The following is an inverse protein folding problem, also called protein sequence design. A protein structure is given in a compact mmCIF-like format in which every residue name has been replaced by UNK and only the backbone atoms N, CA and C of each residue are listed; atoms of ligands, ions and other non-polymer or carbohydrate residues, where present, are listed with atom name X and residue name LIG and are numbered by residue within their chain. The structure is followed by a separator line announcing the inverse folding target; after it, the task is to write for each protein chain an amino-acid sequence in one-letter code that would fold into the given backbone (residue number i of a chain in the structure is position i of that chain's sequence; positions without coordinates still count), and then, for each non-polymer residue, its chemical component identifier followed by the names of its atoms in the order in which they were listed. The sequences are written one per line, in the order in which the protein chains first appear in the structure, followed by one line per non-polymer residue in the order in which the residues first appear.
data_IF_183609395922
#
_entry.id   IF_183609395922
#
_cell.length_a   1.000
_cell.length_b   1.000
_cell.length_c   1.000
_cell.angle_alpha   90.00
_cell.angle_beta   90.00
_cell.angle_gamma   90.00
#
_symmetry.space_group_name_H-M   'P 1'
#
loop_
_entity.id
_entity.type
_entity.pdbx_description
1 polymer ?
#
# COMPACT_ATOMS: atom_id res chain seq x y z
N UNK A 1 -10.30 15.61 -8.60
CA UNK A 1 -8.94 14.60 -9.52
C UNK A 1 -8.29 13.97 -8.46
N UNK A 2 -8.20 12.35 -8.18
CA UNK A 2 -7.21 11.83 -7.37
C UNK A 2 -6.03 11.65 -8.07
N UNK A 3 -5.03 11.33 -7.52
CA UNK A 3 -3.64 11.51 -7.70
C UNK A 3 -3.15 9.75 -6.91
N UNK A 4 -2.91 9.09 -8.01
CA UNK A 4 -1.99 7.88 -7.01
C UNK A 4 -0.79 7.95 -7.41
N UNK A 5 -0.19 7.88 -6.38
CA UNK A 5 1.53 8.71 -6.32
C UNK A 5 2.33 6.90 -6.08
N UNK A 6 3.08 6.43 -7.42
CA UNK A 6 3.72 5.58 -7.69
C UNK A 6 5.69 6.21 -6.74
N UNK A 7 6.78 5.36 -6.71
CA UNK A 7 7.40 5.66 -5.50
C UNK A 7 8.43 5.87 -7.32
N UNK A 8 7.93 5.87 -8.19
CA UNK A 8 9.22 6.05 -9.39
C UNK A 8 9.71 7.44 -9.95
N UNK A 9 10.45 7.86 -10.58
CA UNK A 9 10.96 9.41 -10.62
C UNK A 9 9.68 10.52 -11.74
N UNK A 10 9.31 11.40 -10.79
CA UNK A 10 8.64 12.33 -10.90
C UNK A 10 9.48 13.96 -11.63
N UNK A 11 8.37 14.48 -12.94
CA UNK A 11 9.13 15.59 -13.05
C UNK A 11 8.32 16.93 -12.66
N UNK A 12 8.75 17.90 -12.87
CA UNK A 12 8.07 19.32 -12.48
C UNK A 12 6.44 19.51 -12.87
N UNK A 13 6.28 19.51 -13.49
CA UNK A 13 5.00 19.74 -14.32
C UNK A 13 3.89 18.39 -13.27
N UNK A 14 4.38 16.99 -12.71
CA UNK A 14 4.01 16.12 -11.93
C UNK A 14 3.74 16.38 -10.58
N UNK A 15 4.35 16.95 -10.36
CA UNK A 15 4.68 17.65 -8.90
C UNK A 15 3.29 18.63 -8.55
N UNK A 16 3.56 19.45 -9.37
CA UNK A 16 2.33 20.61 -9.63
C UNK A 16 0.95 20.06 -9.63
N UNK A 17 0.96 18.79 -10.39
CA UNK A 17 -0.38 18.43 -10.71
C UNK A 17 -0.47 17.60 -9.41
N UNK A 18 -0.01 16.96 -9.01
CA UNK A 18 -0.14 16.41 -7.38
C UNK A 18 -0.49 17.32 -7.01
N UNK A 19 0.64 18.50 -6.30
CA UNK A 19 -0.09 19.18 -5.25
C UNK A 19 -1.19 19.40 -5.43
N UNK A 20 -1.95 19.56 -6.66
CA UNK A 20 -3.01 20.54 -7.17
C UNK A 20 -4.15 19.33 -6.90
N UNK A 21 -4.25 18.12 -6.44
CA UNK A 21 -4.68 16.87 -6.22
C UNK A 21 -5.97 17.28 -5.50
N UNK A 22 -6.97 16.89 -5.52
CA UNK A 22 -8.45 16.70 -3.93
C UNK A 22 -7.87 15.53 -3.24
N UNK A 23 -7.19 14.65 -3.48
CA UNK A 23 -7.24 13.79 -2.92
C UNK A 23 -5.76 12.97 -3.35
N UNK A 24 -4.80 11.98 -2.39
CA UNK A 24 -3.30 11.79 -3.06
C UNK A 24 -3.05 10.27 -2.18
N UNK A 25 -2.63 9.28 -2.59
CA UNK A 25 -2.45 7.69 -2.69
C UNK A 25 -1.38 7.69 -2.96
N UNK A 26 -0.49 6.75 -2.09
CA UNK A 26 0.89 7.02 -1.75
C UNK A 26 1.38 5.53 -1.42
N UNK A 27 2.50 4.72 -1.70
CA UNK A 27 2.50 3.34 -1.54
C UNK A 27 3.92 3.04 -0.13
N UNK A 28 3.75 2.59 0.83
CA UNK A 28 4.75 2.00 1.38
C UNK A 28 5.74 2.63 1.86
N UNK A 29 7.35 2.54 1.68
CA UNK A 29 7.92 3.85 2.01
C UNK A 29 8.39 5.28 0.70
N UNK A 30 7.97 5.78 1.16
CA UNK A 30 8.34 6.79 0.14
C UNK A 30 9.45 7.50 -0.14
N UNK A 31 9.84 7.59 -1.21
CA UNK A 31 11.77 7.73 -1.27
C UNK A 31 11.82 9.45 -1.01
N UNK A 32 12.84 10.10 -0.91
CA UNK A 32 13.03 11.34 0.31
C UNK A 32 12.30 12.62 -1.17
N UNK A 33 12.67 12.47 -2.39
CA UNK A 33 11.94 13.25 -2.89
C UNK A 33 10.81 13.48 -3.36
N UNK A 34 9.34 12.81 -2.43
CA UNK A 34 8.17 12.84 -2.80
C UNK A 34 8.04 13.13 -1.09
N UNK A 35 9.13 13.04 -0.22
CA UNK A 35 8.53 13.74 1.13
C UNK A 35 7.93 14.81 1.43
N UNK A 36 7.37 14.99 2.60
CA UNK A 36 6.75 16.66 2.59
C UNK A 36 5.31 17.27 1.31
N UNK A 37 4.70 16.05 0.39
CA UNK A 37 3.95 16.10 -0.38
C UNK A 37 2.95 15.92 0.51
N UNK A 38 1.70 16.32 0.34
CA UNK A 38 0.08 15.41 0.87
C UNK A 38 0.12 14.45 0.98
N UNK A 39 -0.42 13.58 1.90
CA UNK A 39 -0.65 11.91 1.68
C UNK A 39 -2.37 11.70 2.18
N UNK A 40 -3.08 11.73 1.71
CA UNK A 40 -4.26 11.32 2.41
C UNK A 40 -4.58 9.86 2.40
N UNK A 41 -4.38 8.60 1.70
CA UNK A 41 -4.08 7.51 1.69
C UNK A 41 -2.72 6.62 1.83
N UNK A 42 -2.40 5.81 2.76
CA UNK A 42 -0.66 5.15 2.34
C UNK A 42 -1.46 3.84 2.48
N UNK A 43 -0.98 3.23 1.09
CA UNK A 43 -1.53 2.17 1.17
C UNK A 43 0.32 1.14 1.38
N UNK A 44 0.04 0.26 2.45
CA UNK A 44 0.93 -0.87 2.75
C UNK A 44 1.15 -2.00 2.71
N UNK A 45 2.03 -2.78 1.98
CA UNK A 45 2.19 -3.99 2.18
C UNK A 45 2.33 -4.94 3.12
N UNK A 46 1.41 -4.67 3.84
CA UNK A 46 2.11 -5.49 5.61
C UNK A 46 2.31 -7.57 5.15
N UNK A 47 2.77 -7.75 4.36
CA UNK A 47 3.46 -8.98 4.06
C UNK A 47 4.78 -8.63 3.79
N UNK A 48 5.51 -7.74 3.69
CA UNK A 48 6.46 -7.65 3.49
C UNK A 48 8.00 -7.60 4.43
N UNK A 49 8.47 -8.31 4.55
CA UNK A 49 9.80 -7.26 5.83
C UNK A 49 10.15 -6.08 5.68
N UNK A 50 10.31 -5.43 4.89
CA UNK A 50 10.75 -4.10 5.05
C UNK A 50 9.37 -3.13 5.74
N UNK A 51 7.90 -3.49 4.84
CA UNK A 51 6.78 -2.96 6.36
C UNK A 51 7.37 -3.17 7.65
N UNK A 52 7.48 -4.33 7.86
CA UNK A 52 7.45 -5.08 9.28
C UNK A 52 8.52 -4.21 10.34
N UNK A 53 9.55 -4.48 9.22
CA UNK A 53 10.88 -3.14 10.24
C UNK A 53 10.25 -2.22 10.28
N UNK A 54 9.69 -1.17 9.04
CA UNK A 54 9.32 -0.05 9.21
C UNK A 54 8.05 -0.06 10.20
N UNK A 55 7.44 -0.69 10.89
CA UNK A 55 6.62 -0.40 11.61
C UNK A 55 7.12 -1.35 12.78
N UNK A 56 7.70 -1.92 13.04
CA UNK A 56 7.99 -2.52 14.31
C UNK A 56 9.50 -1.62 14.85
N UNK A 57 10.39 -1.18 14.10
CA UNK A 57 11.09 -0.37 15.04
C UNK A 57 10.56 1.55 15.21
N UNK A 58 9.21 1.38 14.47
CA UNK A 58 8.74 2.88 14.73
C UNK A 58 9.21 4.20 13.03
N UNK A 59 10.25 3.35 12.50
CA UNK A 59 10.89 4.12 11.65
C UNK A 59 9.54 5.23 10.86
N UNK A 60 8.19 4.73 10.76
CA UNK A 60 7.23 5.31 10.38
C UNK A 60 6.53 6.49 11.15
N UNK A 61 7.45 6.96 12.42
CA UNK A 61 7.26 8.32 13.28
C UNK A 61 8.01 9.75 12.60
N UNK A 62 9.11 9.01 11.57
CA UNK A 62 9.67 10.38 10.75
C UNK A 62 9.55 10.31 9.28
N UNK A 63 8.63 9.65 8.83
CA UNK A 63 8.00 9.39 7.69
C UNK A 63 6.79 10.40 7.27
N UNK A 64 6.75 11.44 6.54
CA UNK A 64 5.80 12.19 6.37
C UNK A 64 4.36 11.48 5.50
N UNK A 65 5.24 10.67 4.57
CA UNK A 65 3.83 9.62 4.11
C UNK A 65 2.70 9.59 5.19
N UNK A 66 3.14 8.87 5.96
CA UNK A 66 2.57 7.98 6.87
C UNK A 66 1.57 9.23 8.44
N UNK A 67 2.48 10.05 8.31
CA UNK A 67 2.51 11.05 9.75
C UNK A 67 1.10 11.64 8.54
N UNK A 68 1.00 11.94 7.42
CA UNK A 68 -0.22 13.38 6.65
C UNK A 68 -1.16 12.15 6.74
N UNK A 69 -0.96 11.19 5.96
CA UNK A 69 -1.75 10.11 5.72
C UNK A 69 -3.28 10.13 6.74
N UNK A 70 -4.06 10.68 6.28
CA UNK A 70 -5.58 10.07 7.61
C UNK A 70 -5.99 8.70 7.26
N UNK A 71 -5.44 8.07 6.31
CA UNK A 71 -5.75 6.22 6.19
C UNK A 71 -5.23 5.35 6.05
N UNK A 72 -4.80 4.59 6.32
CA UNK A 72 -4.03 3.26 6.13
C UNK A 72 -5.20 2.19 5.54
N UNK A 73 -4.36 1.59 4.25
CA UNK A 73 -4.86 0.75 3.49
C UNK A 73 -3.43 -0.24 3.13
N UNK A 74 -4.12 -1.50 3.98
CA UNK A 74 -3.38 -3.21 3.63
C UNK A 74 -3.85 -3.54 2.47
N UNK A 75 -3.16 -3.25 1.50
CA UNK A 75 -3.20 -3.90 0.15
C UNK A 75 -3.79 -5.45 -0.16
N UNK A 76 -3.18 -6.26 0.99
CA UNK A 76 -3.56 -7.56 0.94
C UNK A 76 -4.53 -8.42 2.32
N UNK A 77 -5.73 -8.88 1.70
CA UNK A 77 -6.28 -9.61 3.41
C UNK A 77 -5.25 -10.20 3.39
N UNK A 78 -5.45 -10.45 5.09
CA UNK A 78 -4.63 -11.95 5.77
C UNK A 78 -4.48 -13.17 5.59
N UNK A 79 -5.83 -13.80 4.95
CA UNK A 79 -6.19 -14.72 3.78
C UNK A 79 -4.92 -14.49 2.25
N UNK A 80 -4.97 -13.65 1.82
CA UNK A 80 -3.65 -13.98 0.78
C UNK A 80 -2.57 -14.00 1.27
N UNK A 81 -2.10 -13.12 2.18
CA UNK A 81 -0.56 -13.34 2.75
C UNK A 81 -0.52 -14.73 3.36
N UNK A 82 -1.83 -15.62 3.88
CA UNK A 82 -1.29 -16.83 4.72
C UNK A 82 -1.29 -17.74 3.44
N UNK A 83 -2.15 -18.16 2.49
CA UNK A 83 -1.97 -18.66 1.38
C UNK A 83 -1.11 -18.47 0.48
N UNK A 84 -0.48 -17.23 -0.40
CA UNK A 84 -0.22 -17.05 -1.49
C UNK A 84 1.19 -16.31 -1.36
N UNK A 85 1.75 -15.57 -0.07
CA UNK A 85 2.98 -14.73 0.20
C UNK A 85 3.65 -16.00 0.41
N UNK A 86 4.95 -15.48 0.80
CA UNK A 86 6.15 -16.47 1.05
C UNK A 86 6.21 -16.54 2.40
N UNK A 87 6.23 -17.51 2.90
CA UNK A 87 6.31 -18.24 4.57
C UNK A 87 7.55 -17.98 4.79
N UNK A 88 7.95 -17.01 6.32
CA UNK A 88 9.00 -17.81 6.60
C UNK A 88 8.92 -19.09 7.08
N UNK A 89 10.42 -19.79 6.93
CA UNK A 89 10.61 -21.07 7.71
C UNK A 89 11.02 -20.99 8.98
N UNK A 90 10.72 -22.15 9.32
CA UNK A 90 10.35 -22.75 11.29
C UNK A 90 11.52 -21.81 11.70
N UNK A 91 12.89 -22.04 11.36
CA UNK A 91 13.77 -21.30 11.78
C UNK A 91 13.89 -19.85 12.30
N UNK A 92 13.42 -19.13 11.39
CA UNK A 92 12.68 -17.95 11.04
C UNK A 92 11.74 -17.03 11.68
N UNK A 93 10.45 -17.93 11.80
CA UNK A 93 9.93 -17.99 12.66
C UNK A 93 10.22 -18.10 14.46
N UNK A 94 10.70 -18.77 14.65
CA UNK A 94 11.53 -18.86 16.35
C UNK A 94 12.12 -18.17 16.42
N UNK A 95 12.59 -16.70 15.91
CA UNK A 95 13.41 -15.84 15.99
C UNK A 95 12.41 -14.21 16.09
N UNK A 96 10.82 -14.48 15.66
CA UNK A 96 10.49 -13.40 16.18
C UNK A 96 9.76 -12.87 14.31
N UNK A 97 10.26 -13.83 13.37
CA UNK A 97 9.51 -13.29 11.72
C UNK A 97 8.33 -13.26 12.02
N UNK A 98 7.76 -12.93 11.04
CA UNK A 98 6.40 -12.69 10.46
C UNK A 98 6.56 -12.21 9.42
N UNK A 99 5.38 -12.91 8.34
CA UNK A 99 4.75 -12.78 7.31
C UNK A 99 3.44 -11.49 6.77
N UNK A 100 2.90 -11.17 7.77
CA UNK A 100 1.75 -10.44 8.52
C UNK A 100 2.03 -9.55 9.48
N UNK A 101 2.02 -8.22 9.08
CA UNK A 101 1.53 -7.24 9.81
C UNK A 101 0.41 -6.45 9.86
N UNK A 102 -0.67 -6.89 9.36
CA UNK A 102 -1.62 -5.90 9.46
C UNK A 102 -2.34 -6.14 10.87
N UNK A 103 -2.43 -6.67 11.90
CA UNK A 103 -2.49 -6.39 13.17
C UNK A 103 -1.53 -5.26 13.99
N UNK A 104 -0.44 -5.38 13.41
CA UNK A 104 0.26 -4.43 13.87
C UNK A 104 -0.04 -2.98 13.36
N UNK A 105 -0.45 -3.01 12.18
CA UNK A 105 -0.54 -1.26 11.22
C UNK A 105 -1.83 -1.17 12.00
N UNK A 106 -2.70 -2.17 12.24
CA UNK A 106 -4.22 -1.28 12.60
C UNK A 106 -3.64 -0.96 14.07
N UNK A 107 -3.39 -1.77 14.93
CA UNK A 107 -2.80 -1.17 16.57
C UNK A 107 -2.15 0.06 16.07
N UNK A 108 -1.18 0.34 15.43
CA UNK A 108 -0.53 1.58 15.44
C UNK A 108 -1.69 2.80 15.02
N UNK A 109 -2.30 2.18 13.86
CA UNK A 109 -3.23 3.04 13.08
C UNK A 109 -4.14 4.05 14.58
N UNK A 110 -5.02 3.00 14.89
CA UNK A 110 -5.54 2.97 16.38
C UNK A 110 -5.56 4.04 16.83
N UNK A 111 -3.72 3.76 17.88
CA UNK A 111 -2.94 4.64 18.64
C UNK A 111 -2.80 5.83 17.95
N UNK A 112 -2.78 6.35 16.56
CA UNK A 112 -2.57 7.36 15.93
C UNK A 112 -3.77 8.36 15.48
N UNK A 113 -5.01 7.67 15.58
CA UNK A 113 -6.63 8.08 15.58
C UNK A 113 -6.46 7.99 13.64
N UNK A 114 -5.85 7.21 13.26
CA UNK A 114 -5.87 6.83 11.63
C UNK A 114 -7.05 5.72 11.27
N UNK A 115 -7.69 6.08 10.09
CA UNK A 115 -8.52 5.20 9.64
C UNK A 115 -8.01 4.32 9.18
N UNK A 116 -8.31 2.62 9.05
CA UNK A 116 -7.83 1.29 8.46
C UNK A 116 -8.75 1.23 7.32
N UNK A 117 -8.25 0.33 6.38
CA UNK A 117 -9.09 -0.32 5.38
C UNK A 117 -8.60 -1.50 4.81
N UNK A 118 -8.66 -2.72 4.77
CA UNK A 118 -7.94 -4.32 4.35
C UNK A 118 -9.03 -4.40 2.96
N UNK A 119 -7.76 -4.24 2.05
CA UNK A 119 -8.49 -4.51 0.69
C UNK A 119 -9.09 -5.93 0.23
N UNK A 120 -10.37 -6.44 -0.32
CA UNK A 120 -10.82 -7.62 -0.18
C UNK A 120 -10.48 -8.38 -0.73
N UNK A 121 -10.07 -10.22 -0.90
CA UNK A 121 -9.75 -10.94 -1.24
C UNK A 121 -9.74 -10.95 -2.78
N UNK A 122 -11.06 -10.87 -3.36
CA UNK A 122 -11.85 -10.94 -4.24
C UNK A 122 -10.90 -9.59 -5.16
N UNK A 123 -10.62 -8.30 -4.83
CA UNK A 123 -9.86 -7.80 -5.56
C UNK A 123 -8.23 -8.24 -5.98
N UNK A 124 -8.15 -8.68 -4.85
CA UNK A 124 -6.34 -9.64 -5.29
C UNK A 124 -6.87 -10.33 -5.94
N UNK A 125 -7.74 -11.33 -6.57
CA UNK A 125 -7.71 -12.18 -7.23
C UNK A 125 -8.00 -11.91 -8.53
N UNK A 126 -9.40 -10.67 -8.86
CA UNK A 126 -9.49 -10.41 -9.77
C UNK A 126 -8.05 -9.37 -10.90
N UNK A 127 -7.43 -9.01 -10.06
CA UNK A 127 -6.09 -8.23 -10.17
C UNK A 127 -5.28 -9.12 -10.89
N UNK A 128 -5.29 -10.21 -10.08
CA UNK A 128 -4.39 -11.60 -11.15
C UNK A 128 -5.24 -11.55 -12.12
N UNK A 129 -6.06 -12.31 -11.77
CA UNK A 129 -6.88 -12.57 -13.11
C UNK A 129 -6.27 -11.76 -14.60
N UNK A 130 -7.14 -10.67 -14.64
CA UNK A 130 -6.31 -9.39 -15.40
C UNK A 130 -5.09 -9.74 -15.81
N UNK A 131 -3.99 -9.72 -14.67
CA UNK A 131 -2.64 -9.47 -15.52
C UNK A 131 -2.32 -11.31 -16.07
N UNK A 132 -3.19 -11.80 -15.94
CA UNK A 132 -2.99 -13.46 -16.14
C UNK A 132 -1.52 -14.08 -15.25
N UNK A 133 -2.04 -14.06 -13.98
CA UNK A 133 -1.25 -14.26 -13.07
C UNK A 133 -1.80 -15.64 -12.21
N UNK A 134 -1.20 -17.05 -12.71
CA UNK A 134 -1.38 -18.04 -12.01
C UNK A 134 -0.99 -18.31 -10.45
N UNK A 135 -1.89 -17.54 -9.28
CA UNK A 135 -1.90 -17.57 -8.34
C UNK A 135 -1.24 -18.75 -7.34
N UNK A 136 -1.53 -19.94 -7.40
CA UNK A 136 -0.60 -21.23 -7.35
C UNK A 136 0.38 -21.51 -7.98
N UNK A 137 1.22 -21.28 -8.72
CA UNK A 137 2.11 -21.54 -9.53
C UNK A 137 3.05 -20.43 -9.62
N UNK A 138 2.88 -19.03 -9.49
CA UNK A 138 3.98 -17.91 -9.63
C UNK A 138 4.24 -17.47 -8.71
N UNK A 139 5.76 -17.09 -8.33
CA UNK A 139 5.99 -15.74 -7.09
C UNK A 139 6.19 -14.48 -7.76
N UNK A 140 5.43 -14.45 -9.01
CA UNK A 140 4.40 -12.65 -9.17
C UNK A 140 3.37 -12.46 -8.60
N UNK A 141 3.24 -11.55 -8.46
CA UNK A 141 2.10 -11.11 -6.95
C UNK A 141 2.20 -9.36 -8.25
N UNK A 142 0.41 -9.27 -7.86
CA UNK A 142 -0.21 -7.52 -8.72
C UNK A 142 1.00 -6.90 -7.96
N UNK A 143 1.12 -5.88 -8.07
CA UNK A 143 1.26 -4.46 -7.42
C UNK A 143 0.83 -3.70 -6.52
N UNK A 144 1.47 -3.13 -5.59
CA UNK A 144 0.11 -2.18 -4.10
C UNK A 144 -0.33 -1.38 -5.64
N UNK A 145 0.22 -0.36 -6.60
CA UNK A 145 -0.14 0.14 -7.05
C UNK A 145 -0.92 -0.08 -7.99
N UNK A 146 -1.44 -1.08 -8.98
CA UNK A 146 -2.15 -1.90 -9.65
C UNK A 146 -3.33 -2.31 -8.69
N UNK A 147 -3.84 -2.46 -7.38
CA UNK A 147 -4.44 -2.92 -6.70
C UNK A 147 -5.48 -1.69 -6.44
N UNK A 148 -4.51 -0.16 -5.91
CA UNK A 148 -5.13 0.61 -5.93
C UNK A 148 -5.73 1.43 -6.84
N UNK A 149 -5.23 1.27 -8.47
CA UNK A 149 -5.99 1.66 -9.32
C UNK A 149 -6.98 0.56 -9.74
N UNK A 150 -7.27 -0.72 -9.16
CA UNK A 150 -8.54 -1.77 -9.30
C UNK A 150 -9.56 -0.91 -8.40
N UNK A 151 -9.26 -0.62 -7.37
CA UNK A 151 -9.83 -0.07 -6.05
C UNK A 151 -10.80 1.06 -6.42
N UNK A 152 -10.03 2.34 -6.72
CA UNK A 152 -10.53 3.49 -7.60
C UNK A 152 -11.28 3.34 -8.43
N UNK A 153 -10.97 2.40 -9.63
CA UNK A 153 -11.80 2.49 -10.65
C UNK A 153 -13.24 1.34 -10.15
N UNK A 154 -13.52 1.24 -8.66
CA UNK A 154 -14.52 0.16 -8.18
C UNK A 154 -14.87 1.11 -7.58
N UNK A 155 -14.67 2.01 -6.43
CA UNK A 155 -15.44 2.99 -5.90
C UNK A 155 -15.19 4.40 -6.64
N UNK A 156 -15.10 4.79 -7.43
CA UNK A 156 -15.10 6.51 -8.23
C UNK A 156 -16.42 6.35 -9.08
N UNK A 157 -16.94 7.52 -8.83
CA UNK A 157 -17.90 8.09 -9.60
C UNK A 157 -17.83 8.17 -10.58
N UNK A 158 -18.47 7.67 -11.68
CA UNK A 158 -18.05 7.48 -13.18
C UNK A 158 -17.54 9.08 -13.88
N UNK A 159 -17.83 10.16 -13.09
CA UNK A 159 -17.31 11.19 -13.28
C UNK A 159 -15.66 11.91 -13.22
N UNK A 160 -15.40 11.10 -12.00
CA UNK A 160 -14.07 11.26 -11.70
C UNK A 160 -13.16 11.06 -11.95
N UNK A 161 -11.88 12.08 -12.27
CA UNK A 161 -10.42 11.88 -12.91
C UNK A 161 -9.79 11.13 -12.08
N UNK A 162 -9.31 9.70 -12.14
CA UNK A 162 -8.03 9.24 -11.61
C UNK A 162 -6.67 9.42 -12.89
N UNK A 163 -5.70 10.50 -12.21
CA UNK A 163 -4.54 10.06 -12.57
C UNK A 163 -3.03 9.68 -12.10
N UNK A 164 -2.33 8.73 -12.80
CA UNK A 164 -1.29 8.46 -12.55
C UNK A 164 0.32 8.56 -12.93
N UNK A 165 1.01 8.53 -11.43
CA UNK A 165 2.29 9.82 -11.69
C UNK A 165 3.38 8.24 -11.25
N UNK A 166 4.69 8.70 -11.84
CA UNK A 166 5.72 7.70 -11.22
C UNK A 166 5.81 6.23 -11.38
#
# INVERSE_FOLDING_TARGET
MRAIVGNGPLGGRDRERIAAADHIIRFNLTPNRLQGERTDELFLSCSSKQIGEYLSNGIFRDDPAFRDATRLVMTYHPDIIRYYMPQPNLLSRLIGRRNDWSALCEKIAAERGKETETLPAELYRAACEILGIDIEREAFFPSSGFLAVLRELQDAPQTSRLEIFG
#
